data_IF_906865890997
#
_entry.id   IF_906865890997
#
_cell.length_a   1.000
_cell.length_b   1.000
_cell.length_c   1.000
_cell.angle_alpha   90.00
_cell.angle_beta   90.00
_cell.angle_gamma   90.00
#
_symmetry.space_group_name_H-M   'P 1'
#
loop_
_entity.id
_entity.type
_entity.pdbx_description
1 polymer ?
#
# COMPACT_ATOMS: atom_id res chain seq x y z
N UNK A 1 -1.77 24.35 -0.15
CA UNK A 1 -3.66 23.67 -0.76
C UNK A 1 -3.02 22.27 -1.77
N UNK A 2 -2.13 21.13 -0.65
CA UNK A 2 -1.86 20.25 -1.96
C UNK A 2 -2.37 18.86 -2.32
N UNK A 3 -2.71 19.28 -3.41
CA UNK A 3 -2.87 17.73 -4.21
C UNK A 3 -3.56 16.51 -3.11
N UNK A 4 -4.80 16.82 -2.22
CA UNK A 4 -4.97 15.35 -1.65
C UNK A 4 -5.61 13.95 -2.31
N UNK A 5 -5.32 13.97 -3.48
CA UNK A 5 -5.93 13.01 -3.99
C UNK A 5 -4.46 12.10 -4.35
N UNK A 6 -3.48 12.03 -4.32
CA UNK A 6 -2.38 11.10 -3.63
C UNK A 6 -2.73 10.66 -2.27
N UNK A 7 -2.62 11.85 -1.24
CA UNK A 7 -2.95 11.27 -0.16
C UNK A 7 -3.96 10.46 0.45
N UNK A 8 -5.48 10.42 -0.31
CA UNK A 8 -6.36 9.82 0.30
C UNK A 8 -6.12 8.22 -0.49
N UNK A 9 -5.38 7.95 -1.72
CA UNK A 9 -4.79 6.88 -2.43
C UNK A 9 -4.44 5.89 -1.43
N UNK A 10 -2.92 6.74 -0.82
CA UNK A 10 -2.31 6.33 0.03
C UNK A 10 -3.11 6.18 1.42
N UNK A 11 -3.92 6.64 1.90
CA UNK A 11 -4.76 6.32 2.71
C UNK A 11 -5.72 4.69 2.98
N UNK A 12 -6.12 4.64 1.86
CA UNK A 12 -7.11 3.63 1.54
C UNK A 12 -5.96 2.01 1.02
N UNK A 13 -5.20 2.45 0.67
CA UNK A 13 -3.97 1.43 0.18
C UNK A 13 -3.43 0.77 1.75
N UNK A 14 -3.31 1.99 2.56
CA UNK A 14 -2.92 1.81 4.14
C UNK A 14 -3.68 0.70 5.00
N UNK A 15 -5.08 1.40 4.61
CA UNK A 15 -6.03 0.84 5.22
C UNK A 15 -6.14 -1.02 4.78
N UNK A 16 -6.20 -1.15 3.39
CA UNK A 16 -6.06 -2.61 2.86
C UNK A 16 -4.72 -3.02 3.91
N UNK A 17 -4.31 -2.33 3.56
CA UNK A 17 -2.68 -3.02 4.64
C UNK A 17 -2.98 -4.29 5.86
N UNK A 18 -2.22 -5.00 6.24
CA UNK A 18 -2.84 -5.85 7.72
C UNK A 18 -2.08 -5.04 8.78
N UNK A 19 -1.56 -3.76 8.60
CA UNK A 19 -1.10 -2.74 9.58
C UNK A 19 -0.24 -3.70 10.28
N UNK A 20 0.44 -4.40 10.19
CA UNK A 20 1.21 -5.44 10.86
C UNK A 20 2.40 -4.89 11.63
N UNK A 21 2.78 -3.64 10.67
CA UNK A 21 4.22 -3.22 10.32
C UNK A 21 5.48 -3.68 10.39
N UNK A 22 5.07 -5.19 10.09
CA UNK A 22 6.54 -6.31 9.78
C UNK A 22 7.62 -6.09 9.42
N UNK A 23 7.57 -4.94 8.17
CA UNK A 23 8.47 -4.09 7.21
C UNK A 23 9.27 -5.41 6.54
N UNK A 24 8.33 -6.39 6.36
CA UNK A 24 9.07 -7.63 5.68
C UNK A 24 8.96 -6.84 3.92
N UNK A 25 7.88 -6.15 3.48
CA UNK A 25 8.58 -5.22 1.49
C UNK A 25 9.48 -5.30 1.67
N UNK A 26 10.21 -4.61 2.85
CA UNK A 26 11.07 -4.03 2.53
C UNK A 26 11.36 -2.32 2.94
N UNK A 27 9.84 -1.95 3.18
CA UNK A 27 9.66 -0.58 3.35
C UNK A 27 9.94 -0.35 5.27
N UNK A 28 9.94 0.52 5.46
CA UNK A 28 10.24 1.00 7.10
C UNK A 28 8.64 1.42 7.67
N UNK A 29 7.17 0.96 6.66
CA UNK A 29 6.19 0.54 7.48
C UNK A 29 5.39 0.37 6.85
N UNK A 30 3.78 0.14 6.87
CA UNK A 30 2.75 0.22 5.92
C UNK A 30 2.62 1.57 5.09
N UNK A 31 2.77 2.48 5.48
CA UNK A 31 2.68 3.90 5.15
C UNK A 31 3.36 4.12 4.21
N UNK A 32 4.60 3.77 4.09
CA UNK A 32 5.55 4.44 3.55
C UNK A 32 5.41 3.65 2.09
N UNK A 33 5.22 2.17 1.88
CA UNK A 33 4.84 1.40 1.12
C UNK A 33 3.73 1.45 0.27
N UNK A 34 2.35 2.38 1.04
CA UNK A 34 1.23 2.43 0.30
C UNK A 34 1.51 3.32 -0.43
N UNK A 35 2.35 4.61 -0.14
CA UNK A 35 3.35 5.66 -0.63
C UNK A 35 3.67 5.42 -1.98
N UNK A 36 4.66 4.21 -2.26
CA UNK A 36 5.62 3.97 -3.03
C UNK A 36 4.38 2.97 -4.06
N UNK A 37 2.84 2.95 -3.66
CA UNK A 37 2.26 1.90 -4.38
C UNK A 37 1.72 2.80 -5.42
N UNK A 38 0.81 3.66 -4.51
CA UNK A 38 0.04 4.96 -4.77
C UNK A 38 0.81 5.81 -6.52
N UNK A 39 2.40 5.91 -5.76
CA UNK A 39 3.10 6.52 -6.75
C UNK A 39 3.57 5.60 -8.22
N UNK A 40 3.32 4.48 -8.14
CA UNK A 40 3.89 3.37 -8.86
C UNK A 40 5.14 3.09 -8.81
N UNK A 41 5.89 3.16 -7.89
CA UNK A 41 7.52 2.84 -7.43
C UNK A 41 7.48 1.43 -7.06
N UNK A 42 6.02 1.19 -6.51
CA UNK A 42 6.18 -0.35 -5.35
C UNK A 42 5.21 -1.16 -6.60
N UNK A 43 5.37 -2.24 -6.16
CA UNK A 43 4.14 -3.14 -6.31
C UNK A 43 3.24 -3.87 -5.77
N UNK A 44 2.32 -4.32 -6.02
CA UNK A 44 1.26 -4.43 -4.51
C UNK A 44 1.55 -5.61 -4.22
N UNK A 45 2.38 -6.67 -4.88
CA UNK A 45 2.48 -8.41 -3.85
C UNK A 45 3.81 -7.98 -3.35
N UNK A 46 4.60 -7.45 -2.54
CA UNK A 46 5.75 -7.25 -1.60
C UNK A 46 5.26 -7.31 -0.73
N UNK A 47 3.82 -7.50 0.07
CA UNK A 47 3.62 -7.57 1.60
C UNK A 47 3.14 -9.11 1.66
N UNK A 48 4.45 -9.89 2.27
CA UNK A 48 4.18 -11.54 2.71
C UNK A 48 3.14 -12.13 3.80
N UNK A 49 2.48 -10.94 4.83
CA UNK A 49 1.67 -11.04 6.00
C UNK A 49 0.46 -10.82 5.00
N UNK A 50 0.66 -10.31 3.96
CA UNK A 50 -1.01 -9.57 3.34
C UNK A 50 -1.60 -10.51 2.03
N UNK A 51 -0.17 -11.13 1.84
CA UNK A 51 -0.36 -12.37 0.25
C UNK A 51 -1.56 -11.94 -0.55
N UNK A 52 -1.89 -12.86 -0.95
CA UNK A 52 -3.00 -12.57 -2.44
C UNK A 52 -4.24 -11.84 -2.04
N UNK A 53 -4.35 -11.85 -0.59
CA UNK A 53 -5.49 -10.90 -0.11
C UNK A 53 -5.84 -9.50 -0.35
N UNK A 54 -4.43 -9.19 0.22
CA UNK A 54 -4.43 -7.98 0.25
C UNK A 54 -4.03 -7.42 -1.30
N UNK A 55 -3.13 -8.24 -2.40
CA UNK A 55 -2.93 -8.12 -3.57
C UNK A 55 -4.46 -7.73 -4.23
N UNK A 56 -4.64 -8.81 -4.37
CA UNK A 56 -6.08 -8.66 -5.08
C UNK A 56 -7.13 -7.27 -4.39
N UNK A 57 -6.97 -6.74 -3.23
CA UNK A 57 -8.17 -5.67 -2.56
C UNK A 57 -7.02 -4.16 -3.05
N UNK A 58 -5.74 -4.50 -3.59
CA UNK A 58 -4.79 -3.41 -3.93
C UNK A 58 -5.22 -3.33 -5.09
N UNK A 59 -5.11 -4.36 -5.99
CA UNK A 59 -5.42 -4.44 -7.79
C UNK A 59 -7.14 -4.21 -7.76
N UNK A 60 -7.69 -4.04 -7.44
CA UNK A 60 -9.27 -4.07 -7.01
C UNK A 60 -9.45 -2.12 -6.95
N UNK A 61 -8.71 -1.44 -5.99
CA UNK A 61 -8.36 -0.14 -5.72
C UNK A 61 -7.94 0.49 -7.24
N UNK A 62 -6.52 -0.17 -7.24
CA UNK A 62 -5.75 0.41 -8.53
C UNK A 62 -6.30 0.27 -10.16
N UNK A 63 -6.94 -0.74 -10.16
CA UNK A 63 -7.64 -0.92 -11.40
C UNK A 63 -8.82 -0.75 -11.43
#
# INVERSE_FOLDING_TARGET
MDNDAATTLVERIDALLPQTQCRRCGYDGCRPYAHAIARGSATINQCPPGGDDTVAALSKLLG
#
